data_IF_995061416265
#
_entry.id   IF_995061416265
#
_cell.length_a   1.000
_cell.length_b   1.000
_cell.length_c   1.000
_cell.angle_alpha   90.00
_cell.angle_beta   90.00
_cell.angle_gamma   90.00
#
_symmetry.space_group_name_H-M   'P 1'
#
loop_
_entity.id
_entity.type
_entity.pdbx_description
1 polymer ?
#
# COMPACT_ATOMS: atom_id res chain seq x y z
N UNK A 1 -0.43 21.82 32.32
CA UNK A 1 -1.73 21.19 32.33
C UNK A 1 -2.11 20.38 31.05
N UNK A 2 -0.97 19.30 30.64
CA UNK A 2 -1.14 17.98 31.05
C UNK A 2 -2.42 17.45 30.28
N UNK A 3 -2.31 16.22 29.12
CA UNK A 3 -1.58 15.46 29.17
C UNK A 3 -1.93 14.85 27.70
N UNK A 4 -0.67 14.82 26.96
CA UNK A 4 -1.09 13.59 26.33
C UNK A 4 0.31 12.78 25.88
N UNK A 5 0.11 11.09 26.82
CA UNK A 5 1.43 10.69 26.64
C UNK A 5 1.65 9.89 26.31
N UNK A 6 3.13 9.52 25.79
CA UNK A 6 4.12 8.38 25.07
C UNK A 6 3.81 7.45 25.44
N UNK A 7 2.38 6.87 24.25
CA UNK A 7 2.71 5.53 24.71
C UNK A 7 1.61 4.72 23.45
N UNK A 8 2.16 5.24 22.17
CA UNK A 8 1.33 4.38 21.22
C UNK A 8 2.46 3.75 19.98
N UNK A 9 2.00 2.09 20.67
CA UNK A 9 3.60 1.36 19.95
C UNK A 9 3.20 1.35 17.96
N UNK A 10 4.22 0.54 17.50
CA UNK A 10 4.30 0.61 16.28
C UNK A 10 2.53 0.28 15.54
N UNK A 11 1.37 0.20 15.96
CA UNK A 11 0.27 -0.04 15.32
C UNK A 11 -0.47 1.18 15.19
N UNK A 12 -0.32 2.18 15.73
CA UNK A 12 -0.89 3.69 15.60
C UNK A 12 -0.35 4.15 14.08
N UNK A 13 0.81 3.99 13.70
CA UNK A 13 1.17 4.30 12.46
C UNK A 13 0.32 3.64 11.36
N UNK A 14 -0.02 2.25 11.03
CA UNK A 14 -0.78 2.02 10.36
C UNK A 14 -2.39 2.73 10.08
N UNK A 15 -3.22 3.18 10.98
CA UNK A 15 -4.26 3.75 10.69
C UNK A 15 -4.47 4.92 10.00
N UNK A 16 -3.70 5.79 9.34
CA UNK A 16 -3.67 6.46 8.95
C UNK A 16 -4.12 6.58 7.35
N UNK A 17 -4.54 5.54 6.68
CA UNK A 17 -4.58 4.78 5.19
C UNK A 17 -6.15 5.14 4.58
N UNK A 18 -7.34 5.36 5.44
CA UNK A 18 -8.39 4.95 5.67
C UNK A 18 -9.43 6.01 4.63
N UNK A 19 -9.17 7.30 4.50
CA UNK A 19 -10.39 8.25 4.29
C UNK A 19 -9.58 8.82 3.13
N UNK A 20 -10.50 8.22 1.78
CA UNK A 20 -10.35 9.38 0.67
C UNK A 20 -10.48 7.97 -0.66
N UNK A 21 -10.81 7.05 -1.10
CA UNK A 21 -11.06 6.52 -2.25
C UNK A 21 -11.72 5.04 -1.46
N UNK A 22 -13.00 4.77 -1.99
CA UNK A 22 -13.53 4.07 -1.89
C UNK A 22 -13.62 2.62 -2.47
N UNK A 23 -12.53 2.55 -2.98
CA UNK A 23 -12.09 1.69 -3.85
C UNK A 23 -12.10 -0.13 -4.33
N UNK A 24 -13.42 0.19 -4.22
CA UNK A 24 -14.11 -1.52 -4.48
C UNK A 24 -15.58 -1.25 -4.76
N UNK A 25 -16.16 -0.09 -5.70
CA UNK A 25 -17.04 0.64 -6.04
C UNK A 25 -17.07 -0.29 -7.83
N UNK A 26 -17.80 -1.34 -7.52
CA UNK A 26 -17.89 -2.68 -8.52
C UNK A 26 -19.82 -2.47 -9.02
N UNK A 27 -20.19 -1.24 -8.50
CA UNK A 27 -21.90 -1.46 -8.84
C UNK A 27 -22.24 -0.62 -10.58
N UNK A 28 -21.30 -0.09 -10.84
CA UNK A 28 -21.42 -0.32 -12.62
C UNK A 28 -20.75 -1.16 -13.48
N UNK A 29 -20.20 -1.99 -12.80
CA UNK A 29 -19.77 -3.34 -13.51
C UNK A 29 -21.28 -4.44 -13.40
N UNK A 30 -21.46 -4.71 -11.94
CA UNK A 30 -22.56 -5.35 -11.79
C UNK A 30 -24.08 -5.37 -12.64
N UNK A 31 -24.00 -3.80 -12.81
CA UNK A 31 -24.73 -4.01 -13.40
C UNK A 31 -25.06 -3.82 -15.03
N UNK A 32 -24.34 -4.04 -15.00
CA UNK A 32 -23.89 -4.36 -17.18
C UNK A 32 -23.55 -5.64 -17.34
N UNK A 33 -23.35 -6.86 -15.89
CA UNK A 33 -23.07 -7.77 -16.16
C UNK A 33 -21.47 -7.81 -16.95
N UNK A 34 -20.89 -6.86 -16.94
CA UNK A 34 -19.60 -6.41 -17.37
C UNK A 34 -18.16 -7.12 -16.52
N UNK A 35 -17.27 -8.22 -17.37
CA UNK A 35 -16.09 -8.44 -16.69
C UNK A 35 -15.46 -6.81 -15.97
N UNK A 36 -14.60 -7.32 -14.49
CA UNK A 36 -14.08 -6.51 -14.33
C UNK A 36 -12.14 -6.78 -14.42
N UNK A 37 -11.97 -6.40 -15.00
CA UNK A 37 -10.10 -6.73 -15.70
C UNK A 37 -9.36 -5.78 -14.31
N UNK A 38 -8.24 -6.68 -13.26
CA UNK A 38 -7.67 -5.94 -12.51
C UNK A 38 -5.78 -6.76 -12.54
N UNK A 39 -4.97 -5.77 -13.17
CA UNK A 39 -4.10 -6.21 -13.27
C UNK A 39 -3.52 -7.48 -14.33
N UNK A 40 -4.78 -7.62 -14.97
CA UNK A 40 -4.33 -8.21 -16.06
C UNK A 40 -4.65 -9.64 -15.97
N UNK A 41 -6.06 -9.91 -14.11
CA UNK A 41 -6.78 -11.17 -14.29
C UNK A 41 -8.04 -10.38 -14.42
N UNK A 42 -8.79 -11.60 -15.14
CA UNK A 42 -10.62 -11.22 -15.41
C UNK A 42 -11.61 -11.78 -13.76
N UNK A 43 -12.46 -11.26 -14.08
CA UNK A 43 -13.90 -11.48 -12.89
C UNK A 43 -14.89 -11.41 -13.83
N UNK A 44 -15.89 -12.29 -13.66
CA UNK A 44 -16.88 -12.07 -14.16
C UNK A 44 -18.14 -11.88 -13.88
N UNK A 45 -18.35 -12.35 -12.21
CA UNK A 45 -19.21 -11.93 -11.27
C UNK A 45 -18.69 -11.45 -10.05
N UNK A 46 -17.99 -9.81 -10.17
CA UNK A 46 -17.73 -9.19 -9.29
C UNK A 46 -18.97 -8.98 -8.12
N UNK A 47 -20.40 -9.34 -8.29
CA UNK A 47 -21.45 -8.51 -7.26
C UNK A 47 -21.64 -10.19 -6.58
N UNK A 48 -21.60 -11.40 -7.02
CA UNK A 48 -21.65 -12.19 -6.11
C UNK A 48 -20.44 -12.80 -6.25
N UNK A 49 -19.51 -14.28 -6.83
CA UNK A 49 -19.40 -15.30 -6.70
C UNK A 49 -17.84 -15.02 -6.95
N UNK A 50 -17.34 -13.95 -7.75
CA UNK A 50 -16.17 -13.41 -7.83
C UNK A 50 -15.57 -11.75 -6.83
N UNK A 51 -16.41 -11.31 -5.84
CA UNK A 51 -16.25 -10.44 -5.13
C UNK A 51 -15.12 -10.53 -4.13
N UNK A 52 -15.22 -11.73 -3.03
CA UNK A 52 -13.92 -11.92 -2.48
C UNK A 52 -12.84 -11.96 -2.83
N UNK A 53 -12.84 -13.22 -4.19
CA UNK A 53 -11.32 -12.76 -5.15
C UNK A 53 -10.75 -11.67 -5.58
N UNK A 54 -11.98 -11.08 -6.02
CA UNK A 54 -11.47 -9.33 -6.54
C UNK A 54 -10.73 -8.57 -5.55
N UNK A 55 -11.63 -8.72 -4.05
CA UNK A 55 -10.97 -8.07 -2.90
C UNK A 55 -10.03 -8.19 -2.49
N UNK A 56 -9.62 -9.29 -2.11
CA UNK A 56 -8.35 -10.00 -2.16
C UNK A 56 -7.09 -9.44 -3.10
N UNK A 57 -7.54 -9.61 -3.89
CA UNK A 57 -6.37 -9.27 -5.05
C UNK A 57 -5.93 -7.56 -4.89
N UNK A 58 -6.98 -6.57 -5.07
CA UNK A 58 -7.24 -5.57 -5.03
C UNK A 58 -6.65 -4.70 -3.17
N UNK A 59 -6.82 -5.97 -2.69
CA UNK A 59 -6.21 -5.18 -1.52
C UNK A 59 -4.50 -5.73 -1.25
N UNK A 60 -4.06 -6.38 -2.12
CA UNK A 60 -2.74 -7.02 -2.33
C UNK A 60 -1.91 -5.88 -2.64
N UNK A 61 -2.59 -5.09 -3.53
CA UNK A 61 -1.92 -4.07 -4.22
C UNK A 61 -1.28 -2.54 -3.29
N UNK A 62 -0.14 -2.67 -3.42
CA UNK A 62 0.83 -1.62 -2.53
C UNK A 62 0.43 -0.26 -2.95
N UNK A 63 0.06 0.29 -2.34
CA UNK A 63 -0.91 1.67 -2.43
C UNK A 63 0.26 2.68 -1.46
N UNK A 64 1.12 3.45 -2.35
CA UNK A 64 1.71 4.37 -2.05
C UNK A 64 0.78 6.23 -2.23
N UNK A 65 0.93 6.44 -1.06
CA UNK A 65 -0.14 8.03 -1.01
C UNK A 65 1.23 8.99 -0.85
N UNK A 66 0.86 10.32 -0.70
CA UNK A 66 1.26 11.63 0.25
C UNK A 66 1.57 11.15 1.20
N UNK A 67 2.95 12.15 1.62
CA UNK A 67 3.69 11.23 2.99
C UNK A 67 4.07 12.95 3.83
N UNK A 68 4.14 13.37 4.74
CA UNK A 68 4.79 14.56 5.08
C UNK A 68 5.45 14.02 6.65
N UNK A 69 6.38 14.71 7.07
CA UNK A 69 7.17 14.90 8.15
C UNK A 69 8.14 13.60 8.00
N UNK A 70 8.59 13.20 6.26
CA UNK A 70 9.53 12.45 6.37
C UNK A 70 11.15 13.42 6.33
N UNK A 71 12.22 12.68 6.70
CA UNK A 71 13.43 14.06 6.56
C UNK A 71 13.64 14.36 5.56
N UNK A 72 14.59 15.76 6.16
CA UNK A 72 14.65 16.68 5.06
C UNK A 72 15.13 16.06 3.57
N UNK A 73 14.62 16.19 2.85
CA UNK A 73 15.69 16.18 1.48
C UNK A 73 16.52 16.84 0.76
N UNK A 74 17.58 17.36 1.32
CA UNK A 74 19.00 17.77 1.47
C UNK A 74 19.26 17.83 -0.08
N UNK A 75 19.57 18.91 -1.09
CA UNK A 75 19.07 19.95 -0.54
C UNK A 75 18.39 20.73 -0.27
N UNK A 76 17.22 20.34 -0.76
CA UNK A 76 15.94 20.70 -0.46
C UNK A 76 15.48 20.52 0.97
N UNK A 77 14.59 22.03 1.03
CA UNK A 77 13.73 21.83 2.28
C UNK A 77 12.25 21.29 2.32
N UNK A 78 12.30 20.31 1.66
CA UNK A 78 11.03 19.20 1.34
C UNK A 78 11.14 18.41 2.70
N UNK A 79 9.80 18.30 3.15
CA UNK A 79 9.27 17.36 4.47
C UNK A 79 7.82 16.61 3.85
N UNK A 80 7.50 16.87 3.28
CA UNK A 80 6.38 16.38 2.25
C UNK A 80 6.22 16.45 0.82
N UNK A 81 5.65 15.49 0.36
CA UNK A 81 5.37 15.37 -1.16
C UNK A 81 3.83 15.61 -1.77
N UNK A 82 3.34 16.52 -0.53
CA UNK A 82 2.01 16.81 -0.98
C UNK A 82 2.09 18.32 -1.86
N UNK A 83 1.31 17.69 -3.41
CA UNK A 83 1.19 18.74 -4.40
C UNK A 83 2.01 18.43 -5.33
N UNK A 84 3.35 17.92 -5.17
CA UNK A 84 3.83 18.02 -6.14
C UNK A 84 4.94 15.85 -6.14
N UNK A 85 4.36 15.44 -5.57
CA UNK A 85 4.56 13.90 -5.28
C UNK A 85 3.55 12.98 -6.29
N UNK A 86 2.86 13.10 -6.89
CA UNK A 86 1.27 12.37 -7.25
C UNK A 86 2.13 11.48 -8.43
N UNK A 87 3.00 11.76 -9.20
CA UNK A 87 4.14 10.74 -10.32
C UNK A 87 4.63 10.34 -9.75
N UNK A 88 5.74 10.77 -8.87
CA UNK A 88 6.58 9.99 -7.89
C UNK A 88 5.48 8.81 -7.10
N UNK A 89 4.76 8.64 -6.06
CA UNK A 89 3.89 8.08 -5.64
C UNK A 89 3.29 6.77 -7.08
N UNK A 90 2.82 7.17 -7.96
CA UNK A 90 2.21 6.44 -8.76
C UNK A 90 3.88 5.48 -9.77
N UNK A 91 4.45 6.03 -9.64
CA UNK A 91 6.06 5.25 -9.96
C UNK A 91 6.01 4.45 -9.15
N UNK A 92 6.17 4.41 -7.88
CA UNK A 92 6.24 3.83 -6.65
C UNK A 92 5.60 2.13 -6.85
N UNK A 93 3.94 2.48 -7.42
CA UNK A 93 3.12 1.83 -7.11
C UNK A 93 3.43 0.86 -8.19
N UNK A 94 3.55 1.50 -9.46
CA UNK A 94 3.98 0.33 -10.78
C UNK A 94 5.05 -0.59 -10.24
N UNK A 95 6.32 0.14 -9.70
CA UNK A 95 7.93 -0.51 -10.07
C UNK A 95 7.34 -1.56 -8.73
N UNK A 96 6.83 -1.20 -7.34
CA UNK A 96 5.96 -2.12 -6.65
C UNK A 96 5.28 -3.16 -7.01
N UNK A 97 4.49 -2.79 -7.62
CA UNK A 97 3.44 -4.27 -8.17
C UNK A 97 4.59 -5.13 -9.10
N UNK A 98 5.46 -4.53 -9.69
CA UNK A 98 6.14 -5.55 -10.42
C UNK A 98 7.09 -6.10 -9.88
N UNK A 99 7.97 -5.83 -8.96
CA UNK A 99 9.13 -6.24 -7.53
C UNK A 99 8.24 -7.18 -7.14
N UNK A 100 6.96 -7.21 -6.58
CA UNK A 100 5.72 -8.13 -5.57
C UNK A 100 5.95 -9.34 -6.50
N UNK A 101 5.38 -8.78 -7.99
CA UNK A 101 4.98 -10.34 -8.73
C UNK A 101 6.48 -10.94 -8.96
N UNK A 102 7.77 -10.21 -9.25
CA UNK A 102 8.82 -10.83 -9.14
C UNK A 102 9.26 -11.49 -7.45
N UNK A 103 9.14 -11.00 -7.04
CA UNK A 103 9.80 -12.14 -5.37
C UNK A 103 8.45 -12.56 -4.78
N UNK A 104 7.37 -12.77 -4.89
CA UNK A 104 6.15 -13.03 -4.28
C UNK A 104 5.03 -14.07 -5.28
N UNK A 105 5.44 -13.53 -6.50
CA UNK A 105 4.29 -14.38 -7.60
C UNK A 105 3.17 -13.28 -7.98
N UNK A 106 3.01 -14.11 -8.94
CA UNK A 106 1.21 -13.41 -9.42
C UNK A 106 0.11 -13.55 -8.32
N UNK A 107 -0.09 -14.73 -7.52
CA UNK A 107 -0.98 -14.78 -7.05
C UNK A 107 -0.97 -15.03 -5.52
N UNK A 108 0.33 -13.77 -5.44
CA UNK A 108 0.17 -13.77 -3.77
C UNK A 108 -1.00 -12.54 -3.28
N UNK A 109 -1.20 -12.74 -1.96
CA UNK A 109 -2.20 -12.16 -1.54
C UNK A 109 -1.58 -11.71 -0.17
N UNK A 110 -2.23 -10.79 0.78
CA UNK A 110 -2.06 -10.53 1.77
C UNK A 110 -2.38 -11.67 2.39
N UNK A 111 -2.12 -11.77 4.12
CA UNK A 111 -2.88 -13.23 4.93
C UNK A 111 -3.90 -12.27 5.34
N UNK A 112 -5.14 -12.86 5.42
CA UNK A 112 -6.03 -12.10 5.77
C UNK A 112 -6.13 -11.20 7.03
N UNK A 113 -5.68 -10.10 7.40
CA UNK A 113 -5.12 -9.04 8.67
C UNK A 113 -6.24 -8.78 9.85
N UNK A 114 -7.85 -9.71 9.22
CA UNK A 114 -8.77 -9.48 10.57
C UNK A 114 -9.41 -11.11 10.41
N UNK A 115 -8.76 -11.81 9.71
CA UNK A 115 -9.72 -13.12 9.97
C UNK A 115 -8.42 -14.07 10.41
N UNK A 116 -7.36 -14.24 10.52
CA UNK A 116 -6.37 -14.66 11.21
C UNK A 116 -5.81 -14.21 12.73
N UNK A 117 -5.71 -15.02 13.83
CA UNK A 117 -4.83 -14.96 14.75
C UNK A 117 -3.62 -14.30 14.92
N UNK A 118 -3.69 -12.86 15.69
CA UNK A 118 -2.99 -11.96 16.19
C UNK A 118 -1.06 -12.36 15.27
N UNK A 119 -0.90 -13.39 14.94
CA UNK A 119 0.20 -13.85 14.76
C UNK A 119 0.77 -14.59 13.28
N UNK A 120 0.12 -13.96 12.52
CA UNK A 120 0.22 -14.27 11.02
C UNK A 120 1.44 -13.60 10.17
N UNK A 121 2.70 -13.91 10.58
CA UNK A 121 3.71 -12.81 10.28
C UNK A 121 3.76 -12.50 8.54
N UNK A 122 4.08 -11.71 8.48
CA UNK A 122 4.48 -11.29 7.06
C UNK A 122 5.54 -11.83 6.27
N UNK A 123 5.62 -12.35 5.17
CA UNK A 123 6.72 -13.44 5.00
C UNK A 123 7.61 -11.90 4.76
N UNK A 124 9.19 -12.37 4.80
CA UNK A 124 10.35 -11.48 4.79
C UNK A 124 10.36 -10.69 3.60
N UNK A 125 10.30 -11.71 2.36
CA UNK A 125 10.25 -11.02 1.49
C UNK A 125 9.13 -9.76 0.57
N UNK A 126 8.17 -9.81 1.33
CA UNK A 126 6.84 -9.08 1.49
C UNK A 126 7.95 -7.45 2.49
N UNK A 127 8.23 -8.18 3.55
CA UNK A 127 8.48 -6.96 4.83
C UNK A 127 9.70 -5.76 3.75
N UNK A 128 10.68 -6.71 3.13
CA UNK A 128 12.05 -6.30 2.67
C UNK A 128 11.42 -5.35 1.27
N UNK A 129 10.51 -5.65 0.63
CA UNK A 129 9.93 -5.65 -0.33
C UNK A 129 9.33 -3.58 0.54
N UNK A 130 8.25 -4.09 1.41
CA UNK A 130 7.62 -2.65 1.80
C UNK A 130 8.88 -1.56 2.32
N UNK A 131 9.86 -2.10 2.91
CA UNK A 131 11.42 -1.59 3.32
C UNK A 131 11.98 -0.42 2.33
N UNK A 132 11.85 -1.17 0.88
CA UNK A 132 12.34 -0.36 -0.11
C UNK A 132 11.41 0.80 -0.66
N UNK A 133 10.52 0.82 -0.38
CA UNK A 133 9.37 2.13 -0.60
C UNK A 133 9.32 2.79 0.92
N UNK A 134 9.95 2.69 1.43
CA UNK A 134 9.84 3.90 2.94
C UNK A 134 9.94 4.77 2.54
N UNK A 135 9.90 6.03 3.18
CA UNK A 135 10.15 7.03 3.28
C UNK A 135 11.59 7.80 3.71
N UNK A 136 12.27 6.97 4.11
CA UNK A 136 13.44 6.99 5.25
C UNK A 136 14.68 6.69 4.42
N UNK A 137 15.69 8.09 4.34
CA UNK A 137 16.55 8.18 3.94
C UNK A 137 17.84 6.77 4.39
N UNK A 138 18.48 6.04 3.24
CA UNK A 138 19.32 4.87 3.54
C UNK A 138 20.72 5.63 4.44
N UNK A 139 20.93 5.34 5.60
CA UNK A 139 22.17 5.36 6.19
C UNK A 139 23.41 5.94 5.46
N UNK A 140 23.64 5.15 4.55
CA UNK A 140 24.87 4.78 3.38
C UNK A 140 24.36 5.63 2.53
N UNK A 141 23.64 6.46 2.65
CA UNK A 141 23.19 7.37 1.52
C UNK A 141 23.42 8.94 1.70
N UNK A 142 23.51 9.47 3.15
CA UNK A 142 23.62 10.27 3.83
C UNK A 142 25.08 10.72 4.14
N UNK A 143 26.20 9.60 3.83
CA UNK A 143 27.74 9.97 3.57
C UNK A 143 28.34 11.48 3.10
N UNK A 144 28.91 12.19 3.37
CA UNK A 144 29.10 13.48 3.41
C UNK A 144 29.82 13.39 2.36
N UNK A 145 29.10 13.98 1.30
CA UNK A 145 29.59 14.55 0.05
C UNK A 145 30.42 15.66 0.39
#
# INVERSE_FOLDING_TARGET
MTAWDLGGGLLGRVAQFAHGISALDVTPSAALSAPVWLLGRRYDDVAAADFDAYKRNFEAILWFTYRRDFPQMTPYDFTSDAGWGCMLRSAQMLLGQALQRRLLGRDWRLPALFEAEIDARLPDKYVTLLRWFADLPDVECCGTW
#
